data_IF_063240931286
#
_entry.id   IF_063240931286
#
_cell.length_a   1.000
_cell.length_b   1.000
_cell.length_c   1.000
_cell.angle_alpha   90.00
_cell.angle_beta   90.00
_cell.angle_gamma   90.00
#
_symmetry.space_group_name_H-M   'P 1'
#
loop_
_entity.id
_entity.type
_entity.pdbx_description
1 polymer ?
#
# COMPACT_ATOMS: atom_id res chain seq x y z
N UNK A 1 45.60 -20.97 -25.91
CA UNK A 1 46.21 -18.68 -25.44
C UNK A 1 44.93 -17.83 -26.19
N UNK A 2 44.34 -18.26 -27.32
CA UNK A 2 43.05 -17.53 -28.29
C UNK A 2 42.29 -17.81 -27.29
N UNK A 3 41.66 -19.35 -27.08
CA UNK A 3 40.64 -19.84 -26.42
C UNK A 3 39.95 -18.70 -25.11
N UNK A 4 40.76 -18.53 -24.30
CA UNK A 4 40.35 -17.84 -23.16
C UNK A 4 40.34 -16.48 -23.76
N UNK A 5 40.98 -15.68 -24.39
CA UNK A 5 40.63 -14.49 -24.77
C UNK A 5 39.03 -14.05 -25.64
N UNK A 6 38.89 -15.21 -26.58
CA UNK A 6 37.35 -15.06 -26.60
C UNK A 6 36.63 -15.59 -25.62
N UNK A 7 36.84 -15.98 -24.63
CA UNK A 7 35.81 -16.44 -23.67
C UNK A 7 35.72 -15.11 -22.71
N UNK A 8 36.86 -14.71 -22.50
CA UNK A 8 36.31 -13.27 -21.73
C UNK A 8 35.91 -11.93 -22.64
N UNK A 9 36.38 -11.74 -23.80
CA UNK A 9 35.05 -11.11 -24.73
C UNK A 9 33.35 -11.21 -24.62
N UNK A 10 33.61 -12.75 -24.82
CA UNK A 10 32.00 -13.13 -24.73
C UNK A 10 31.16 -13.11 -23.27
N UNK A 11 32.00 -12.88 -22.24
CA UNK A 11 31.51 -12.08 -20.95
C UNK A 11 31.53 -11.15 -20.74
N UNK A 12 32.25 -10.28 -20.95
CA UNK A 12 31.85 -9.12 -21.36
C UNK A 12 31.14 -8.72 -22.00
N UNK A 13 30.49 -8.95 -23.52
CA UNK A 13 29.42 -8.25 -23.51
C UNK A 13 28.62 -9.01 -23.56
N UNK A 14 27.97 -10.14 -22.96
CA UNK A 14 26.77 -10.67 -22.06
C UNK A 14 26.43 -9.68 -21.16
N UNK A 15 27.57 -9.57 -20.08
CA UNK A 15 27.52 -8.32 -18.72
C UNK A 15 27.21 -7.10 -19.27
N UNK A 16 27.77 -6.90 -20.08
CA UNK A 16 27.57 -5.49 -21.03
C UNK A 16 25.87 -5.60 -21.60
N UNK A 17 25.42 -6.55 -22.33
CA UNK A 17 24.33 -6.49 -22.60
C UNK A 17 23.04 -6.35 -21.76
N UNK A 18 23.44 -7.13 -20.55
CA UNK A 18 22.90 -6.97 -19.26
C UNK A 18 22.62 -6.26 -18.44
N UNK A 19 23.83 -5.01 -18.55
CA UNK A 19 23.30 -4.31 -17.68
C UNK A 19 22.84 -2.83 -18.44
N UNK A 20 23.00 -3.07 -19.79
CA UNK A 20 21.52 -2.49 -21.02
C UNK A 20 20.25 -2.53 -20.38
N UNK A 21 20.13 -4.07 -20.40
CA UNK A 21 18.82 -4.03 -20.12
C UNK A 21 18.13 -3.81 -18.56
N UNK A 22 19.21 -4.32 -17.30
CA UNK A 22 18.94 -4.07 -16.07
C UNK A 22 18.59 -2.28 -15.45
N UNK A 23 19.42 -1.06 -16.59
CA UNK A 23 19.08 0.11 -15.97
C UNK A 23 18.14 0.46 -16.23
N UNK A 24 17.10 0.27 -17.45
CA UNK A 24 15.90 1.11 -17.53
C UNK A 24 14.98 0.31 -16.81
N UNK A 25 14.92 -1.08 -16.01
CA UNK A 25 14.64 -1.73 -15.17
C UNK A 25 14.46 -1.01 -13.75
N UNK A 26 15.81 -0.79 -13.47
CA UNK A 26 15.97 -0.03 -12.44
C UNK A 26 15.26 1.52 -12.23
N UNK A 27 15.71 2.58 -13.39
CA UNK A 27 15.17 3.23 -13.77
C UNK A 27 13.52 3.62 -13.67
N UNK A 28 12.57 2.44 -13.66
CA UNK A 28 11.40 2.21 -13.79
C UNK A 28 10.95 2.22 -12.56
N UNK A 29 11.62 1.26 -11.66
CA UNK A 29 11.44 0.61 -10.25
C UNK A 29 11.90 2.23 -9.24
N UNK A 30 12.24 2.79 -9.44
CA UNK A 30 12.86 4.40 -9.01
C UNK A 30 11.78 5.31 -9.17
N UNK A 31 10.74 4.94 -10.43
CA UNK A 31 9.95 5.72 -10.29
C UNK A 31 8.60 5.92 -10.02
N UNK A 32 8.25 4.23 -9.83
CA UNK A 32 7.12 3.55 -8.89
C UNK A 32 7.39 4.11 -7.56
N UNK A 33 8.21 3.54 -7.19
CA UNK A 33 8.96 4.44 -5.82
C UNK A 33 8.62 5.66 -5.39
N UNK A 34 9.18 7.20 -6.10
CA UNK A 34 8.82 8.43 -6.01
C UNK A 34 7.25 8.33 -6.26
N UNK A 35 6.31 7.75 -7.17
CA UNK A 35 5.37 8.20 -7.28
C UNK A 35 4.48 7.61 -5.93
N UNK A 36 4.57 6.25 -5.83
CA UNK A 36 4.16 5.83 -4.05
C UNK A 36 4.19 6.95 -3.36
N UNK A 37 5.40 7.48 -3.11
CA UNK A 37 6.07 8.60 -2.15
C UNK A 37 5.37 9.71 -2.43
N UNK A 38 4.49 10.34 -3.66
CA UNK A 38 4.06 11.38 -4.04
C UNK A 38 2.38 11.31 -3.67
N UNK A 39 2.22 9.77 -3.79
CA UNK A 39 0.90 9.41 -3.53
C UNK A 39 0.64 9.45 -2.12
N UNK A 40 1.14 9.45 -1.48
CA UNK A 40 1.40 8.66 0.34
C UNK A 40 1.62 10.55 0.63
N UNK A 41 2.24 11.43 0.12
CA UNK A 41 2.10 12.12 0.84
C UNK A 41 0.96 13.51 0.22
N UNK A 42 0.02 13.15 -0.95
CA UNK A 42 -0.81 14.16 -1.37
C UNK A 42 -2.31 13.49 -0.63
N UNK A 43 -2.08 12.20 -0.29
CA UNK A 43 -2.95 11.62 0.06
C UNK A 43 -3.37 11.05 1.65
N UNK A 44 -1.91 11.25 1.92
CA UNK A 44 -1.81 10.89 3.67
C UNK A 44 -1.92 9.19 4.02
N UNK A 45 -1.27 9.18 5.18
CA UNK A 45 -1.72 7.81 5.49
C UNK A 45 -3.22 7.04 5.35
N UNK A 46 -3.30 5.92 4.00
CA UNK A 46 -4.33 5.68 3.67
C UNK A 46 -4.44 3.85 5.04
N UNK A 47 -5.76 4.34 5.88
CA UNK A 47 -6.08 3.09 6.86
C UNK A 47 -7.05 2.48 5.91
N UNK A 48 -6.97 1.30 5.94
CA UNK A 48 -8.01 -0.08 5.70
C UNK A 48 -8.52 -0.32 6.78
N UNK A 49 -9.71 0.24 6.86
CA UNK A 49 -10.63 -0.94 8.16
C UNK A 49 -11.46 -1.92 7.01
N UNK A 50 -11.04 -3.24 7.03
CA UNK A 50 -12.03 -4.25 7.12
C UNK A 50 -12.97 -4.69 7.85
N UNK A 51 -13.85 -4.99 7.73
CA UNK A 51 -14.98 -5.22 8.84
C UNK A 51 -15.93 -6.74 8.71
N UNK A 52 -15.42 -7.56 9.62
CA UNK A 52 -15.59 -8.48 9.52
C UNK A 52 -17.08 -8.99 9.94
N UNK A 53 -17.77 -9.94 9.42
CA UNK A 53 -19.01 -10.44 9.91
C UNK A 53 -20.06 -9.32 9.44
N UNK A 54 -19.80 -9.05 8.67
CA UNK A 54 -21.02 -7.98 8.39
C UNK A 54 -22.37 -7.92 8.10
N UNK A 55 -22.66 -8.90 7.62
CA UNK A 55 -24.34 -9.68 8.04
C UNK A 55 -24.78 -9.32 9.40
N UNK A 56 -24.19 -9.82 10.43
CA UNK A 56 -24.39 -10.29 11.69
C UNK A 56 -24.06 -8.60 12.40
N UNK A 57 -23.19 -8.06 12.42
CA UNK A 57 -22.90 -6.70 12.57
C UNK A 57 -24.24 -5.63 12.01
N UNK A 58 -24.41 -5.56 11.20
CA UNK A 58 -25.59 -5.04 10.57
C UNK A 58 -27.33 -5.24 11.08
N UNK A 59 -27.09 -6.69 11.60
CA UNK A 59 -28.51 -6.69 11.88
C UNK A 59 -28.50 -6.68 13.16
N UNK A 60 -27.49 -6.84 14.03
CA UNK A 60 -26.94 -5.88 15.47
C UNK A 60 -27.52 -4.57 15.53
N UNK A 61 -26.65 -3.63 14.88
CA UNK A 61 -27.05 -2.67 14.53
C UNK A 61 -28.88 -1.86 14.24
N UNK A 62 -29.16 -2.80 13.36
CA UNK A 62 -30.79 -3.11 12.74
C UNK A 62 -31.75 -3.11 14.12
N UNK A 63 -31.30 -4.16 14.79
CA UNK A 63 -32.15 -4.83 15.80
C UNK A 63 -31.67 -3.09 17.47
N UNK A 64 -30.64 -2.28 17.35
CA UNK A 64 -30.77 -1.48 18.02
C UNK A 64 -29.22 -1.88 19.10
N UNK A 65 -29.13 -2.85 18.90
CA UNK A 65 -28.25 -3.80 20.40
C UNK A 65 -26.82 -3.18 20.13
N UNK A 66 -26.61 -3.10 18.49
CA UNK A 66 -25.26 -2.06 18.54
C UNK A 66 -25.14 -1.34 17.28
N UNK A 67 -25.33 0.48 17.66
CA UNK A 67 -25.02 1.11 16.37
C UNK A 67 -23.93 1.25 15.70
N UNK A 68 -23.32 1.68 16.66
CA UNK A 68 -22.26 2.13 16.10
C UNK A 68 -20.75 1.12 16.33
N UNK A 69 -19.69 0.82 15.66
CA UNK A 69 -18.94 0.39 15.68
C UNK A 69 -17.56 1.34 15.00
N UNK A 70 -16.58 0.51 15.76
CA UNK A 70 -15.07 1.49 16.24
C UNK A 70 -13.98 0.69 15.21
N UNK A 71 -12.95 1.40 14.79
CA UNK A 71 -12.17 0.56 14.46
C UNK A 71 -10.65 0.77 15.08
N UNK A 72 -9.36 -0.29 15.43
CA UNK A 72 -8.60 -0.35 15.86
C UNK A 72 -7.80 1.46 15.75
N UNK A 73 -7.20 1.69 15.99
CA UNK A 73 -6.98 3.11 16.43
C UNK A 73 -5.65 2.83 15.36
N UNK A 74 -5.34 4.35 14.80
CA UNK A 74 -4.20 4.18 14.24
C UNK A 74 -3.25 5.53 13.92
N UNK A 75 -2.45 5.83 13.72
CA UNK A 75 -1.54 7.23 13.67
C UNK A 75 -1.53 7.80 12.12
N UNK A 76 -1.74 8.82 12.56
CA UNK A 76 -1.50 10.04 10.90
C UNK A 76 -0.07 9.78 10.89
N UNK A 77 0.71 9.63 11.24
CA UNK A 77 2.62 9.80 11.27
C UNK A 77 3.15 9.43 12.12
N UNK A 78 4.35 9.26 12.08
CA UNK A 78 5.40 8.50 13.02
C UNK A 78 5.48 9.02 14.14
N UNK A 79 4.73 10.51 14.20
CA UNK A 79 4.55 10.88 15.34
C UNK A 79 3.33 11.53 15.40
N UNK A 80 2.77 11.06 14.95
CA UNK A 80 1.36 12.31 14.62
C UNK A 80 0.18 11.58 15.23
N UNK A 81 -1.36 12.06 14.87
CA UNK A 81 -1.82 11.78 16.35
C UNK A 81 -3.05 10.64 15.85
N UNK A 82 -3.41 10.30 16.94
CA UNK A 82 -3.65 9.02 17.44
C UNK A 82 -5.23 8.99 16.97
N UNK A 83 -5.64 8.02 15.83
CA UNK A 83 -6.93 8.49 15.47
C UNK A 83 -7.83 7.26 15.30
N UNK A 84 -9.09 7.03 15.61
CA UNK A 84 -9.69 6.08 15.30
C UNK A 84 -11.14 6.08 14.11
N UNK A 85 -11.66 5.49 13.41
CA UNK A 85 -12.88 5.70 12.19
C UNK A 85 -14.08 5.09 13.29
N UNK A 86 -14.98 5.69 13.58
CA UNK A 86 -16.42 5.05 14.14
C UNK A 86 -17.45 4.98 12.80
N UNK A 87 -18.22 4.28 12.85
CA UNK A 87 -19.36 3.97 11.68
C UNK A 87 -20.73 3.47 11.86
N UNK A 88 -21.38 3.73 12.07
CA UNK A 88 -23.24 3.01 12.40
C UNK A 88 -23.30 2.41 10.84
N UNK A 89 -23.70 1.70 11.12
CA UNK A 89 -24.10 -0.04 9.91
C UNK A 89 -25.44 0.33 9.39
N UNK A 90 -26.16 1.03 10.33
CA UNK A 90 -28.05 1.42 10.12
C UNK A 90 -27.96 2.51 9.99
N UNK A 91 -27.01 3.81 10.16
CA UNK A 91 -27.26 4.75 10.60
C UNK A 91 -27.73 5.40 11.61
N UNK A 92 -27.34 6.34 12.35
CA UNK A 92 -27.72 6.91 13.73
C UNK A 92 -28.53 7.96 13.60
N UNK A 93 -29.02 8.48 12.68
CA UNK A 93 -30.34 9.57 12.42
C UNK A 93 -29.31 10.78 13.09
N UNK A 94 -28.93 10.88 13.08
CA UNK A 94 -27.93 12.40 13.92
C UNK A 94 -27.62 13.24 12.83
N UNK A 95 -28.02 12.86 11.61
CA UNK A 95 -27.95 13.78 10.33
C UNK A 95 -29.64 14.35 10.22
N UNK A 96 -30.19 14.87 11.04
CA UNK A 96 -31.41 15.94 10.37
C UNK A 96 -31.26 17.36 10.35
#
# INVERSE_FOLDING_TARGET
MLSFMTSYSCLLTSIFSRSVTINPLHERLTNVETDLDRLNYIYGPHYIWRIDDFRRRFNDAKAGAKSTIYSPPFLTARHGYKMAVSACLYGDGRGG
#
